data_IF_881851621047
#
_entry.id   IF_881851621047
#
_cell.length_a   1.000
_cell.length_b   1.000
_cell.length_c   1.000
_cell.angle_alpha   90.00
_cell.angle_beta   90.00
_cell.angle_gamma   90.00
#
_symmetry.space_group_name_H-M   'P 1'
#
loop_
_entity.id
_entity.type
_entity.pdbx_description
1 polymer ?
#
# COMPACT_ATOMS: atom_id res chain seq x y z
N UNK A 1 1.63 -22.99 15.41
CA UNK A 1 0.12 -22.08 15.63
C UNK A 1 0.36 -21.13 15.18
N UNK A 2 -0.53 -20.51 13.77
CA UNK A 2 -0.39 -19.81 12.71
C UNK A 2 -0.82 -18.29 13.56
N UNK A 3 -0.63 -16.96 14.11
CA UNK A 3 -1.06 -15.72 14.23
C UNK A 3 -2.17 -15.91 13.60
N UNK A 4 -3.27 -15.25 14.65
CA UNK A 4 -4.69 -14.60 13.58
C UNK A 4 -4.16 -13.33 12.47
N UNK A 5 -4.78 -13.50 11.48
CA UNK A 5 -3.81 -12.76 10.47
C UNK A 5 -3.46 -13.40 9.51
N UNK A 6 -2.64 -14.70 9.60
CA UNK A 6 -2.30 -15.26 8.55
C UNK A 6 -2.85 -15.97 7.31
N UNK A 7 -4.42 -15.25 7.41
CA UNK A 7 -5.00 -16.13 6.26
C UNK A 7 -6.08 -15.00 5.32
N UNK A 8 -5.27 -13.90 5.15
CA UNK A 8 -5.81 -13.18 4.52
C UNK A 8 -4.77 -12.08 3.73
N UNK A 9 -4.75 -12.04 1.99
CA UNK A 9 -3.99 -10.93 1.61
C UNK A 9 -3.97 -9.80 2.18
N UNK A 10 -2.72 -9.37 2.42
CA UNK A 10 -2.19 -7.62 3.27
C UNK A 10 -2.71 -7.08 2.50
N UNK A 11 -3.49 -5.36 3.31
CA UNK A 11 -3.80 -4.30 2.63
C UNK A 11 -2.26 -4.06 1.46
N UNK A 12 -0.97 -4.39 1.62
CA UNK A 12 0.01 -3.81 0.42
C UNK A 12 0.18 -4.71 -1.00
N UNK A 13 -0.70 -6.29 -0.75
CA UNK A 13 -0.76 -7.07 -1.32
C UNK A 13 -1.92 -6.39 -2.78
N UNK A 14 -3.26 -6.52 -1.60
CA UNK A 14 -4.40 -5.84 -2.42
C UNK A 14 -3.59 -5.07 -2.86
N UNK A 15 -3.40 -3.91 -3.27
CA UNK A 15 -2.87 -2.53 -3.96
C UNK A 15 -2.13 -3.04 -4.94
N UNK A 16 -0.95 -4.52 -4.44
CA UNK A 16 -0.29 -4.49 -6.00
C UNK A 16 -1.33 -5.55 -6.80
N UNK A 17 -2.13 -6.46 -6.21
CA UNK A 17 -2.87 -7.27 -7.23
C UNK A 17 -3.90 -6.09 -7.74
N UNK A 18 -4.37 -4.91 -7.51
CA UNK A 18 -5.48 -4.38 -8.42
C UNK A 18 -4.41 -3.83 -9.19
N UNK A 19 -3.21 -2.88 -9.20
CA UNK A 19 -2.32 -2.37 -10.35
C UNK A 19 -2.08 -3.53 -11.33
N UNK A 20 -1.62 -4.51 -10.83
CA UNK A 20 -1.16 -5.78 -11.65
C UNK A 20 -2.41 -6.12 -12.71
N UNK A 21 -3.69 -6.16 -12.26
CA UNK A 21 -5.13 -6.48 -12.43
C UNK A 21 -5.34 -5.02 -13.45
N UNK A 22 -4.81 -4.10 -12.99
CA UNK A 22 -5.57 -2.97 -14.05
C UNK A 22 -4.63 -2.78 -15.64
N UNK A 23 -3.10 -2.99 -15.42
CA UNK A 23 -2.19 -2.93 -16.23
C UNK A 23 -2.61 -4.33 -17.28
N UNK A 24 -3.18 -5.10 -16.95
CA UNK A 24 -3.40 -6.45 -17.38
C UNK A 24 -4.78 -6.26 -18.31
N UNK A 25 -5.34 -5.34 -17.98
CA UNK A 25 -6.87 -5.12 -18.47
C UNK A 25 -6.45 -3.84 -19.57
N UNK A 26 -5.51 -3.61 -19.86
CA UNK A 26 -5.20 -2.02 -20.65
C UNK A 26 -5.19 -2.63 -21.64
N UNK A 27 -5.75 -1.92 -23.11
CA UNK A 27 -5.55 -2.33 -24.70
C UNK A 27 -4.27 -1.29 -25.08
N UNK A 28 -3.15 -1.68 -25.57
CA UNK A 28 -1.95 -0.87 -25.84
C UNK A 28 -2.75 0.42 -26.61
N UNK A 29 -3.61 -0.35 -28.05
CA UNK A 29 -4.21 0.37 -28.70
C UNK A 29 -4.80 2.04 -28.59
N UNK A 30 -5.44 1.76 -27.54
CA UNK A 30 -6.43 2.67 -26.44
C UNK A 30 -5.39 3.66 -25.85
N UNK A 31 -4.22 3.29 -25.82
CA UNK A 31 -3.20 4.63 -25.10
C UNK A 31 -2.59 5.28 -25.88
N UNK A 32 -2.45 5.42 -27.42
CA UNK A 32 -1.91 5.43 -28.29
C UNK A 32 -2.73 6.76 -28.93
N UNK A 33 -3.90 6.60 -28.87
CA UNK A 33 -5.29 7.56 -29.34
C UNK A 33 -4.70 8.95 -28.43
N UNK A 34 -5.32 9.87 -29.98
CA UNK A 34 -4.01 11.44 -29.62
C UNK A 34 -5.73 12.31 -29.53
N UNK A 35 -6.45 12.87 -28.76
CA UNK A 35 -7.57 13.95 -28.87
C UNK A 35 -6.88 15.07 -30.07
N UNK A 36 -7.87 15.55 -30.40
CA UNK A 36 -8.35 16.84 -31.20
C UNK A 36 -7.02 17.92 -30.55
N UNK A 37 -6.79 17.56 -29.36
CA UNK A 37 -5.78 18.82 -28.70
C UNK A 37 -4.37 18.02 -28.73
N UNK A 38 -4.41 17.05 -28.96
CA UNK A 38 -2.75 16.49 -29.03
C UNK A 38 -2.56 16.05 -28.35
N UNK A 39 -3.40 15.15 -27.49
CA UNK A 39 -3.07 14.74 -26.01
C UNK A 39 -3.78 13.59 -25.78
N UNK A 40 -2.53 12.32 -25.19
CA UNK A 40 -3.41 10.51 -24.79
C UNK A 40 -3.83 10.54 -23.79
N UNK A 41 -4.93 10.92 -23.25
CA UNK A 41 -6.02 11.08 -22.12
C UNK A 41 -6.25 10.03 -21.45
N UNK A 42 -6.01 8.60 -22.48
CA UNK A 42 -6.17 7.32 -21.68
C UNK A 42 -4.30 7.05 -20.72
N UNK A 43 -3.52 7.49 -21.49
CA UNK A 43 -2.31 7.50 -21.45
C UNK A 43 -1.87 8.21 -19.59
N UNK A 44 -2.68 9.53 -19.92
CA UNK A 44 -2.59 10.46 -18.66
C UNK A 44 -3.06 9.80 -17.51
N UNK A 45 -4.58 9.66 -17.81
CA UNK A 45 -5.40 9.22 -16.94
C UNK A 45 -4.77 7.39 -16.25
N UNK A 46 -4.34 6.07 -16.91
CA UNK A 46 -3.18 5.66 -16.39
C UNK A 46 -2.32 5.73 -15.45
N UNK A 47 -1.42 6.92 -15.90
CA UNK A 47 -0.25 7.50 -15.32
C UNK A 47 -0.17 7.51 -14.24
N UNK A 48 -1.35 9.03 -14.25
CA UNK A 48 -2.12 9.70 -12.96
C UNK A 48 -2.38 8.18 -12.08
N UNK A 49 -3.18 7.56 -12.13
CA UNK A 49 -3.84 6.33 -11.48
C UNK A 49 -2.47 5.34 -10.78
N UNK A 50 -1.87 4.84 -11.69
CA UNK A 50 -0.60 4.18 -11.50
C UNK A 50 0.42 5.11 -10.04
N UNK A 51 0.65 6.54 -10.61
CA UNK A 51 1.30 7.39 -9.67
C UNK A 51 0.37 7.06 -7.65
N UNK A 52 -0.67 7.00 -8.11
CA UNK A 52 -1.87 7.25 -6.51
C UNK A 52 -1.51 6.14 -6.06
N UNK A 53 -1.65 5.09 -7.43
CA UNK A 53 -1.77 3.93 -6.32
C UNK A 53 -0.13 3.12 -5.67
N UNK A 54 0.82 3.53 -6.01
CA UNK A 54 2.47 3.45 -5.96
C UNK A 54 2.50 4.66 -4.61
N UNK A 55 1.97 5.73 -4.29
CA UNK A 55 2.22 6.29 -3.63
C UNK A 55 1.36 5.60 -2.14
N UNK A 56 0.03 5.22 -2.85
CA UNK A 56 -0.56 4.67 -1.88
C UNK A 56 0.23 3.69 -1.03
N UNK A 57 0.45 2.78 -1.94
CA UNK A 57 1.30 1.11 -1.16
C UNK A 57 2.44 1.56 -0.77
N UNK A 58 3.34 2.98 -1.17
CA UNK A 58 4.10 3.66 -0.49
C UNK A 58 4.26 4.01 1.25
N UNK A 59 2.96 4.98 1.32
CA UNK A 59 2.09 5.26 2.49
C UNK A 59 2.21 3.97 3.65
N UNK A 60 1.10 3.02 2.80
CA UNK A 60 1.14 2.16 3.88
C UNK A 60 1.89 1.04 4.20
N UNK A 61 3.27 1.02 3.57
CA UNK A 61 4.29 0.10 3.57
C UNK A 61 5.02 1.09 5.24
N UNK A 62 5.14 2.27 4.79
CA UNK A 62 5.61 2.91 5.85
C UNK A 62 5.30 3.38 7.11
N UNK A 63 3.68 3.22 6.87
CA UNK A 63 2.98 3.29 8.10
C UNK A 63 2.98 1.94 9.13
N UNK A 64 3.35 0.78 8.37
CA UNK A 64 3.50 -0.66 8.88
C UNK A 64 5.22 -0.60 9.42
N UNK A 65 6.21 0.01 8.53
CA UNK A 65 7.10 -0.14 8.75
C UNK A 65 7.94 1.11 10.06
N UNK A 66 6.99 1.98 10.18
CA UNK A 66 7.88 2.99 10.97
C UNK A 66 6.37 3.50 12.00
N UNK A 67 5.75 2.72 12.41
CA UNK A 67 5.28 2.40 13.49
C UNK A 67 5.81 1.90 14.50
N UNK A 68 6.61 2.77 15.38
CA UNK A 68 7.33 2.10 16.45
C UNK A 68 6.44 1.39 17.15
N UNK A 69 7.14 0.00 18.00
CA UNK A 69 6.17 -0.99 18.76
C UNK A 69 5.78 0.22 20.08
N UNK A 70 4.41 1.00 19.50
CA UNK A 70 3.58 1.66 20.36
C UNK A 70 3.45 0.88 21.17
N UNK A 71 3.63 1.02 23.05
CA UNK A 71 3.98 0.07 24.13
C UNK A 71 3.71 -1.35 23.96
N UNK A 72 4.72 -1.65 23.98
CA UNK A 72 5.25 -3.31 23.95
C UNK A 72 4.96 -3.15 26.04
N UNK A 73 3.84 -2.89 26.28
CA UNK A 73 3.74 -3.30 27.67
C UNK A 73 3.97 -4.60 28.28
N UNK A 74 5.15 -4.83 29.15
CA UNK A 74 4.71 -5.78 29.96
C UNK A 74 4.38 -6.75 30.10
N UNK A 75 4.20 -8.40 30.39
CA UNK A 75 2.78 -8.74 30.70
C UNK A 75 2.57 -8.61 32.15
N UNK A 76 3.62 -8.12 32.77
CA UNK A 76 3.76 -7.81 34.47
C UNK A 76 3.15 -6.49 34.57
N UNK A 77 2.32 -5.68 33.68
CA UNK A 77 2.21 -4.50 33.77
C UNK A 77 3.07 -3.18 33.68
N UNK A 78 2.78 -1.75 33.71
CA UNK A 78 3.49 -0.59 33.53
C UNK A 78 4.98 -0.50 34.21
N UNK A 79 5.61 -0.04 33.99
CA UNK A 79 7.00 0.34 34.22
C UNK A 79 6.82 1.42 35.38
N UNK A 80 6.37 0.50 36.39
CA UNK A 80 6.76 1.81 37.72
C UNK A 80 7.98 1.13 38.16
N UNK A 81 8.97 1.86 38.27
CA UNK A 81 10.46 2.11 38.24
C UNK A 81 10.67 1.54 39.83
N UNK A 82 11.15 -0.20 39.66
CA UNK A 82 11.03 -0.96 40.88
C UNK A 82 12.82 -0.01 41.21
N UNK A 83 12.47 0.65 42.72
CA UNK A 83 13.60 0.82 43.58
C UNK A 83 13.87 -0.78 44.37
N UNK A 84 14.89 -0.98 43.28
CA UNK A 84 15.55 -2.54 44.40
C UNK A 84 16.50 -1.50 45.34
N UNK A 85 16.44 -2.19 46.58
CA UNK A 85 17.24 -1.85 47.60
C UNK A 85 18.75 -2.22 47.51
#
# INVERSE_FOLDING_TARGET
KSLPGSSGSSRPERIVDDVAMRLRRIEPDELEDVTAEGKRDELNALMTGMHRDLRELSSVITAIHLSLPGDMQPLWGPAERRVVP
#
